data_IF_923301271867
#
_entry.id   IF_923301271867
#
_cell.length_a   1.000
_cell.length_b   1.000
_cell.length_c   1.000
_cell.angle_alpha   90.00
_cell.angle_beta   90.00
_cell.angle_gamma   90.00
#
_symmetry.space_group_name_H-M   'P 1'
#
loop_
_entity.id
_entity.type
_entity.pdbx_description
1 polymer ?
#
# COMPACT_ATOMS: atom_id res chain seq x y z
N UNK A 1 -22.38 -1.57 -17.47
CA UNK A 1 -22.56 -0.75 -16.42
C UNK A 1 -22.57 0.08 -17.18
N UNK A 2 -23.21 1.54 -17.56
CA UNK A 2 -22.96 2.97 -17.99
C UNK A 2 -21.97 3.11 -16.99
N UNK A 3 -20.49 3.91 -17.91
CA UNK A 3 -19.19 4.56 -17.08
C UNK A 3 -20.33 5.80 -16.74
N UNK A 4 -20.67 6.77 -15.91
CA UNK A 4 -20.87 7.89 -15.46
C UNK A 4 -19.99 8.92 -15.79
N UNK A 5 -20.49 9.82 -16.18
CA UNK A 5 -19.37 11.38 -16.70
C UNK A 5 -18.97 11.84 -15.30
N UNK A 6 -19.29 11.92 -14.13
CA UNK A 6 -18.69 11.99 -12.88
C UNK A 6 -17.84 11.28 -12.26
N UNK A 7 -18.21 10.03 -12.62
CA UNK A 7 -16.90 8.96 -12.28
C UNK A 7 -15.70 8.63 -12.87
N UNK A 8 -15.91 9.15 -14.63
CA UNK A 8 -14.72 9.23 -15.14
C UNK A 8 -13.49 10.41 -15.15
N UNK A 9 -14.37 11.68 -14.54
CA UNK A 9 -13.74 13.09 -14.31
C UNK A 9 -13.15 12.70 -13.44
N UNK A 10 -13.97 12.32 -12.13
CA UNK A 10 -12.67 12.46 -10.67
C UNK A 10 -11.98 11.27 -10.78
N UNK A 11 -11.56 10.58 -11.55
CA UNK A 11 -11.20 9.08 -12.56
C UNK A 11 -9.60 9.46 -12.54
N UNK A 12 -10.09 10.71 -13.96
CA UNK A 12 -8.96 11.69 -14.78
C UNK A 12 -8.31 12.34 -13.62
N UNK A 13 -9.15 12.93 -12.99
CA UNK A 13 -8.26 13.93 -12.18
C UNK A 13 -7.96 13.14 -11.24
N UNK A 14 -8.04 12.28 -10.75
CA UNK A 14 -7.09 11.51 -9.66
C UNK A 14 -5.84 11.04 -10.05
N UNK A 15 -5.99 10.09 -11.31
CA UNK A 15 -4.59 10.03 -11.94
C UNK A 15 -4.11 10.75 -12.55
N UNK A 16 -4.11 12.28 -13.18
CA UNK A 16 -3.32 13.15 -13.31
C UNK A 16 -2.56 13.52 -12.22
N UNK A 17 -3.55 13.82 -11.06
CA UNK A 17 -2.74 14.28 -9.77
C UNK A 17 -1.13 13.15 -9.17
N UNK A 18 -2.20 12.24 -9.17
CA UNK A 18 -1.19 11.10 -8.48
C UNK A 18 0.26 11.11 -9.82
N UNK A 19 -0.22 11.21 -11.02
CA UNK A 19 1.21 10.91 -11.11
C UNK A 19 2.27 12.67 -11.66
N UNK A 20 1.34 13.69 -11.40
CA UNK A 20 2.21 15.25 -10.67
C UNK A 20 2.51 14.90 -9.89
N UNK A 21 2.26 14.31 -8.62
CA UNK A 21 3.02 14.20 -7.38
C UNK A 21 3.92 13.06 -7.42
N UNK A 22 3.82 12.61 -8.36
CA UNK A 22 5.25 11.20 -8.60
C UNK A 22 6.42 11.57 -9.23
N UNK A 23 5.82 12.91 -10.28
CA UNK A 23 6.91 13.13 -11.41
C UNK A 23 7.40 14.37 -10.15
N UNK A 24 7.06 15.46 -9.53
CA UNK A 24 7.41 16.51 -8.72
C UNK A 24 8.82 15.61 -7.58
N UNK A 25 7.90 14.94 -7.23
CA UNK A 25 9.21 13.86 -6.16
C UNK A 25 9.96 13.33 -6.84
N UNK A 26 10.14 12.67 -8.42
CA UNK A 26 11.04 12.00 -8.36
C UNK A 26 12.18 12.86 -9.20
N UNK A 27 11.61 13.91 -9.09
CA UNK A 27 12.91 15.26 -9.71
C UNK A 27 13.84 15.96 -9.00
N UNK A 28 13.55 15.06 -7.71
CA UNK A 28 13.91 15.19 -6.28
C UNK A 28 15.27 14.19 -6.06
N UNK A 29 14.80 12.79 -6.74
CA UNK A 29 15.84 11.89 -6.93
C UNK A 29 17.09 12.05 -7.70
N UNK A 30 18.20 12.04 -7.28
CA UNK A 30 19.39 12.28 -7.63
C UNK A 30 20.51 11.69 -7.62
N UNK A 31 20.01 10.42 -6.92
CA UNK A 31 21.48 9.38 -6.17
C UNK A 31 21.16 8.11 -5.94
N UNK A 32 21.69 7.41 -5.62
CA UNK A 32 20.79 5.68 -5.43
C UNK A 32 20.28 5.81 -3.84
N UNK A 33 20.71 6.63 -2.76
CA UNK A 33 20.51 6.77 -1.40
C UNK A 33 18.91 7.92 -1.58
N UNK A 34 18.68 8.48 -2.89
CA UNK A 34 17.72 9.13 -2.98
C UNK A 34 16.83 7.74 -3.24
N UNK A 35 17.08 7.28 -4.21
CA UNK A 35 16.25 6.19 -4.90
C UNK A 35 15.43 5.29 -3.77
N UNK A 36 16.37 4.91 -3.52
CA UNK A 36 15.89 3.89 -2.04
C UNK A 36 15.48 4.45 -0.61
N UNK A 37 16.17 5.29 -0.22
CA UNK A 37 15.49 6.18 0.96
C UNK A 37 14.85 7.40 1.29
N UNK A 38 14.66 8.00 -0.15
CA UNK A 38 14.06 9.25 -0.18
C UNK A 38 15.14 10.52 0.14
N UNK A 39 16.75 9.92 0.18
CA UNK A 39 17.00 11.24 1.20
C UNK A 39 17.14 10.91 2.32
N UNK A 40 16.20 10.04 3.28
CA UNK A 40 16.13 10.11 4.39
C UNK A 40 15.58 11.70 4.93
N UNK A 41 14.86 12.24 4.24
CA UNK A 41 14.10 13.41 4.27
C UNK A 41 12.83 13.50 4.39
N UNK A 42 12.20 12.39 4.60
CA UNK A 42 10.80 12.09 4.78
C UNK A 42 10.54 12.60 6.29
N UNK A 43 9.13 13.17 6.45
CA UNK A 43 8.72 13.99 7.42
C UNK A 43 7.84 12.35 8.42
N UNK A 44 7.92 12.69 9.92
CA UNK A 44 6.91 11.19 10.20
C UNK A 44 5.60 11.02 9.60
N UNK A 45 5.09 11.84 9.26
CA UNK A 45 3.69 11.79 8.72
C UNK A 45 3.81 11.09 7.20
N UNK A 46 4.32 11.65 6.57
CA UNK A 46 5.00 11.04 5.53
C UNK A 46 5.40 9.68 5.42
N UNK A 47 6.17 9.37 6.21
CA UNK A 47 6.71 7.90 6.50
C UNK A 47 5.38 7.20 6.92
N UNK A 48 4.70 7.04 8.17
CA UNK A 48 3.86 6.74 8.86
C UNK A 48 3.08 6.37 7.67
N UNK A 49 1.98 7.37 7.10
CA UNK A 49 0.82 6.99 6.32
C UNK A 49 1.59 6.03 5.40
N UNK A 50 3.14 6.30 4.66
CA UNK A 50 3.44 5.26 3.19
C UNK A 50 3.32 3.73 3.76
N UNK A 51 3.95 3.78 5.06
CA UNK A 51 4.23 2.64 5.99
C UNK A 51 2.79 1.94 6.14
N UNK A 52 2.23 2.72 6.25
CA UNK A 52 0.57 2.51 6.75
C UNK A 52 -0.24 1.76 5.17
N UNK A 53 -0.41 2.58 4.44
CA UNK A 53 -1.09 1.91 2.81
C UNK A 53 -0.54 0.61 2.13
N UNK A 54 1.02 0.84 2.62
CA UNK A 54 1.66 -0.44 1.75
C UNK A 54 1.10 -1.67 2.47
N UNK A 55 1.05 -1.75 4.10
CA UNK A 55 0.75 -2.33 4.44
C UNK A 55 -0.85 -3.00 4.64
N UNK A 56 -1.50 -1.75 4.31
CA UNK A 56 -3.10 -2.28 4.45
C UNK A 56 -3.57 -2.09 2.90
N UNK A 57 -2.81 -2.26 1.86
CA UNK A 57 -3.27 -2.15 0.60
C UNK A 57 -4.34 -2.54 -0.02
N UNK A 58 -4.94 -3.27 -1.26
CA UNK A 58 -6.31 -3.64 -1.36
C UNK A 58 -7.12 -4.73 -0.99
N UNK A 59 -6.22 -5.20 0.21
CA UNK A 59 -6.62 -6.06 0.89
C UNK A 59 -7.69 -5.33 2.02
N UNK A 60 -7.77 -4.31 2.68
CA UNK A 60 -8.39 -3.31 3.67
C UNK A 60 -9.61 -2.84 3.26
N UNK A 61 -9.61 -2.73 1.99
CA UNK A 61 -11.17 -2.70 0.84
C UNK A 61 -11.78 -3.35 0.18
N UNK A 62 -10.90 -4.31 -0.34
CA UNK A 62 -11.67 -5.74 -0.65
C UNK A 62 -11.84 -7.00 -0.33
N UNK A 63 -10.48 -6.98 0.60
CA UNK A 63 -10.40 -8.61 1.36
C UNK A 63 -11.10 -8.29 2.60
N UNK A 64 -10.79 -7.66 3.48
CA UNK A 64 -11.23 -7.54 4.85
C UNK A 64 -13.14 -7.48 5.06
N UNK A 65 -13.69 -7.03 4.09
CA UNK A 65 -15.11 -6.13 4.06
C UNK A 65 -15.63 -7.91 3.20
N UNK A 66 -14.53 -8.03 2.13
CA UNK A 66 -15.33 -9.39 1.77
C UNK A 66 -15.23 -10.95 2.67
N UNK A 67 -14.62 -10.78 3.85
CA UNK A 67 -14.38 -11.81 4.42
C UNK A 67 -15.47 -11.78 5.71
N UNK A 68 -15.61 -9.93 6.20
CA UNK A 68 -16.66 -9.67 7.09
C UNK A 68 -18.08 -10.29 6.66
N UNK A 69 -18.33 -10.03 5.29
CA UNK A 69 -19.41 -10.35 4.67
C UNK A 69 -19.97 -11.71 4.64
N UNK A 70 -18.86 -12.48 4.51
CA UNK A 70 -18.83 -13.91 4.13
C UNK A 70 -18.97 -15.23 5.86
N UNK A 71 -18.05 -14.67 6.96
CA UNK A 71 -18.26 -15.01 7.88
C UNK A 71 -18.59 -14.30 9.06
N UNK A 72 -19.00 -13.03 8.96
CA UNK A 72 -19.80 -12.04 9.96
C UNK A 72 -19.11 -10.83 10.91
N UNK A 73 -19.53 -10.32 11.57
CA UNK A 73 -18.63 -9.53 12.34
C UNK A 73 -17.90 -9.88 13.77
N UNK A 74 -17.31 -10.73 13.48
CA UNK A 74 -16.42 -11.70 14.43
C UNK A 74 -15.17 -11.52 13.68
N UNK A 75 -15.08 -11.44 12.52
CA UNK A 75 -13.84 -10.88 11.64
C UNK A 75 -13.19 -9.40 12.07
N UNK A 76 -14.10 -8.84 12.58
CA UNK A 76 -13.75 -7.61 13.18
C UNK A 76 -12.29 -7.07 13.82
N UNK A 77 -12.17 -8.75 14.54
CA UNK A 77 -11.35 -8.85 15.44
C UNK A 77 -10.02 -8.56 15.05
N UNK A 78 -9.92 -8.85 13.48
CA UNK A 78 -8.49 -8.64 13.15
C UNK A 78 -8.01 -6.88 12.97
N UNK A 79 -8.84 -6.64 12.54
CA UNK A 79 -8.92 -4.84 12.79
C UNK A 79 -7.94 -4.68 14.15
N UNK A 80 -8.85 -5.05 15.27
CA UNK A 80 -8.11 -4.65 16.22
C UNK A 80 -6.68 -5.39 16.53
N UNK A 81 -6.90 -6.68 16.23
CA UNK A 81 -5.15 -7.62 16.82
C UNK A 81 -4.27 -6.57 15.55
N UNK A 82 -4.50 -6.00 13.97
CA UNK A 82 -3.63 -5.66 13.53
C UNK A 82 -3.07 -4.15 14.17
N UNK A 83 -4.00 -3.54 15.07
CA UNK A 83 -4.05 -2.09 15.23
C UNK A 83 -2.78 -2.25 16.44
N UNK A 84 -3.20 -3.33 17.51
CA UNK A 84 -2.62 -3.46 18.44
C UNK A 84 -0.96 -4.01 17.97
N UNK A 85 -0.64 -5.07 17.04
CA UNK A 85 -0.15 -5.66 17.08
C UNK A 85 1.05 -4.82 16.50
N UNK A 86 0.47 -4.25 15.31
CA UNK A 86 1.47 -2.86 14.69
C UNK A 86 2.00 -1.71 15.48
N UNK A 87 1.09 -1.61 16.44
CA UNK A 87 1.66 -0.31 17.83
C UNK A 87 2.64 -0.93 17.92
N UNK A 88 2.46 -2.37 19.02
CA UNK A 88 3.32 -2.86 19.42
C UNK A 88 4.78 -3.14 18.70
N UNK A 89 4.93 -3.50 17.58
CA UNK A 89 6.05 -3.96 16.89
C UNK A 89 6.46 -2.79 16.50
N UNK A 90 5.80 -1.22 16.20
CA UNK A 90 6.66 0.02 16.04
C UNK A 90 7.40 0.28 17.50
N UNK A 91 6.42 0.23 18.41
CA UNK A 91 7.09 0.44 19.74
C UNK A 91 8.41 -0.05 20.07
N UNK A 92 8.13 -1.60 20.27
CA UNK A 92 9.61 -2.13 20.39
C UNK A 92 10.72 -2.40 19.56
N UNK A 93 10.49 -2.98 18.21
CA UNK A 93 10.86 -3.14 16.86
C UNK A 93 11.78 -1.78 15.92
N UNK A 94 11.18 -1.46 16.02
CA UNK A 94 11.36 -0.27 14.96
C UNK A 94 12.60 0.67 14.97
N UNK A 95 12.73 1.04 16.44
CA UNK A 95 13.93 1.80 16.81
C UNK A 95 15.19 1.18 17.60
N UNK A 96 15.02 -0.32 17.69
CA UNK A 96 16.14 -0.97 18.03
C UNK A 96 16.59 -1.25 16.97
N UNK A 97 15.81 -1.55 15.55
CA UNK A 97 16.50 -2.39 14.13
C UNK A 97 17.34 -0.72 13.50
N UNK A 98 16.67 0.54 13.58
CA UNK A 98 17.32 1.27 13.24
C UNK A 98 18.75 1.64 13.53
N UNK A 99 18.58 1.50 15.10
CA UNK A 99 20.06 1.38 15.34
C UNK A 99 20.70 0.60 15.52
N UNK A 100 20.50 -0.66 15.15
CA UNK A 100 21.30 -2.19 14.91
C UNK A 100 21.82 -1.82 13.12
N UNK A 101 20.64 -1.01 12.00
CA UNK A 101 21.06 -1.24 11.01
C UNK A 101 22.51 -0.07 10.78
N UNK A 102 22.28 1.31 11.46
CA UNK A 102 23.32 2.00 11.22
C UNK A 102 24.47 1.42 11.89
N UNK A 103 24.74 0.77 12.89
CA UNK A 103 26.09 0.04 13.13
C UNK A 103 26.62 -1.08 11.90
N UNK A 104 25.41 -1.83 11.68
CA UNK A 104 26.07 -2.79 10.67
C UNK A 104 26.12 -2.10 9.52
N UNK A 105 26.78 -1.63 9.32
CA UNK A 105 27.40 -0.68 7.84
C UNK A 105 26.56 0.11 6.98
N UNK A 106 25.52 1.34 8.36
CA UNK A 106 24.58 1.37 7.46
C UNK A 106 23.35 0.67 5.94
N UNK A 107 22.86 -0.61 6.87
CA UNK A 107 22.34 -1.82 6.31
C UNK A 107 20.98 -1.05 5.45
N UNK A 108 20.47 -1.11 4.69
CA UNK A 108 19.88 -0.61 3.72
C UNK A 108 18.39 -1.66 3.58
N UNK A 109 18.91 -2.82 3.70
CA UNK A 109 17.82 -4.14 3.38
C UNK A 109 18.22 -5.14 4.50
N UNK A 110 16.49 -5.51 4.84
CA UNK A 110 16.78 -6.90 6.13
C UNK A 110 18.05 -8.12 5.94
N UNK A 111 17.91 -8.17 4.68
CA UNK A 111 18.95 -9.48 4.08
C UNK A 111 20.17 -8.60 4.51
N UNK A 112 20.83 -7.71 4.25
CA UNK A 112 22.14 -7.11 4.15
C UNK A 112 22.15 -6.81 5.72
N UNK A 113 21.17 -6.43 7.16
CA UNK A 113 20.95 -6.21 8.04
C UNK A 113 21.25 -7.59 8.89
N UNK A 114 21.20 -8.89 8.46
CA UNK A 114 21.66 -10.42 8.91
C UNK A 114 22.49 -10.44 8.26
N UNK A 115 23.33 -10.47 7.46
CA UNK A 115 24.64 -10.53 7.01
C UNK A 115 25.56 -9.98 7.96
N UNK A 116 25.39 -8.20 7.90
CA UNK A 116 26.08 -7.80 8.66
C UNK A 116 26.08 -8.25 10.38
N UNK A 117 24.53 -8.99 10.93
CA UNK A 117 24.43 -8.76 12.82
C UNK A 117 25.17 -9.86 12.75
N UNK A 118 25.08 -10.57 11.85
CA UNK A 118 25.59 -12.43 12.10
C UNK A 118 26.99 -12.38 11.62
N UNK A 119 27.45 -11.51 11.02
CA UNK A 119 29.05 -11.94 10.73
C UNK A 119 28.93 -12.80 9.22
N UNK A 120 28.02 -12.89 8.63
CA UNK A 120 27.98 -14.19 7.71
C UNK A 120 28.81 -13.65 6.50
N UNK A 121 30.19 -14.40 6.85
CA UNK A 121 30.90 -14.52 4.94
C UNK A 121 30.69 -15.87 3.81
N UNK A 122 29.74 -16.19 4.44
CA UNK A 122 29.33 -16.51 3.03
C UNK A 122 27.66 -16.28 2.34
N UNK A 123 27.33 -15.73 3.21
CA UNK A 123 26.29 -14.76 2.57
C UNK A 123 25.15 -15.64 1.98
N UNK A 124 25.32 -16.79 2.85
CA UNK A 124 23.72 -17.85 3.22
C UNK A 124 22.65 -17.04 3.36
N UNK A 125 22.57 -16.34 4.55
CA UNK A 125 21.62 -15.68 5.15
C UNK A 125 20.61 -14.53 4.47
N UNK A 126 21.95 -13.59 3.33
CA UNK A 126 20.99 -12.77 2.16
C UNK A 126 20.49 -13.56 1.54
N UNK A 127 21.33 -15.11 0.72
CA UNK A 127 20.47 -15.21 -0.03
C UNK A 127 18.77 -16.28 0.39
N UNK A 128 19.07 -16.46 1.37
CA UNK A 128 17.81 -17.06 1.73
C UNK A 128 17.16 -16.66 2.01
N UNK A 129 16.88 -15.09 3.04
CA UNK A 129 16.29 -14.00 3.29
C UNK A 129 15.75 -13.33 1.93
N UNK A 130 16.78 -13.38 0.85
CA UNK A 130 15.89 -12.34 0.00
C UNK A 130 15.38 -13.25 -0.88
N UNK A 131 15.10 -14.61 -1.10
CA UNK A 131 14.30 -15.70 -1.51
C UNK A 131 12.57 -15.65 -1.09
N UNK A 132 12.81 -16.12 0.39
CA UNK A 132 11.95 -16.04 0.78
C UNK A 132 11.08 -14.86 0.84
N UNK A 133 11.32 -13.48 0.92
CA UNK A 133 11.10 -11.94 0.61
C UNK A 133 10.58 -11.83 -0.82
N UNK A 134 11.03 -12.36 -1.63
CA UNK A 134 10.71 -12.45 -3.24
C UNK A 134 9.80 -13.32 -3.52
N UNK A 135 9.42 -14.32 -2.78
CA UNK A 135 8.58 -15.63 -3.08
C UNK A 135 7.56 -14.89 -2.17
N UNK A 136 7.34 -14.57 -1.29
CA UNK A 136 6.14 -14.00 -0.69
C UNK A 136 5.58 -13.22 -1.09
N UNK A 137 6.49 -11.75 -1.50
CA UNK A 137 6.02 -10.77 -2.31
C UNK A 137 5.60 -10.88 -3.51
N UNK A 138 6.40 -11.66 -3.92
CA UNK A 138 5.54 -11.67 -5.83
C UNK A 138 4.17 -12.36 -5.75
N UNK A 139 3.96 -12.97 -4.31
CA UNK A 139 2.52 -13.76 -4.35
C UNK A 139 1.57 -12.81 -3.97
N UNK A 140 1.98 -11.47 -2.94
CA UNK A 140 1.57 -10.57 -2.54
C UNK A 140 0.96 -9.48 -3.77
N UNK A 141 2.46 -9.19 -4.36
CA UNK A 141 2.20 -8.00 -5.78
C UNK A 141 0.85 -8.63 -6.84
N UNK A 142 1.31 -9.57 -7.04
CA UNK A 142 0.03 -10.65 -8.25
C UNK A 142 -0.97 -10.54 -7.59
N UNK A 143 -1.47 -10.69 -6.03
CA UNK A 143 -2.93 -10.61 -5.94
C UNK A 143 -3.49 -9.00 -5.73
N UNK A 144 -2.05 -8.64 -5.64
CA UNK A 144 -2.84 -6.83 -5.28
C UNK A 144 -3.33 -6.38 -6.91
N UNK A 145 -2.56 -6.90 -8.03
CA UNK A 145 -2.52 -6.21 -9.46
C UNK A 145 -4.62 -7.03 -10.08
N UNK A 146 -4.55 -8.91 -9.67
CA UNK A 146 -5.48 -9.22 -9.44
C UNK A 146 -7.15 -8.85 -9.49
N UNK A 147 -6.63 -8.17 -7.82
CA UNK A 147 -7.58 -7.17 -7.05
C UNK A 147 -8.26 -6.46 -8.15
N UNK A 148 -6.84 -5.63 -8.44
CA UNK A 148 -7.12 -3.79 -9.55
C UNK A 148 -7.78 -4.71 -10.50
N UNK A 149 -7.11 -5.63 -11.84
CA UNK A 149 -8.05 -5.92 -12.74
C UNK A 149 -9.32 -6.67 -12.42
N UNK A 150 -10.39 -6.65 -11.44
CA UNK A 150 -11.38 -7.19 -11.11
C UNK A 150 -11.85 -5.90 -10.61
N UNK A 151 -11.46 -5.16 -9.97
CA UNK A 151 -12.04 -3.68 -10.03
C UNK A 151 -12.54 -3.13 -11.10
N UNK A 152 -11.24 -2.93 -12.23
CA UNK A 152 -11.51 -2.45 -12.96
C UNK A 152 -12.82 -2.85 -13.78
N UNK A 153 -13.05 -4.30 -14.05
CA UNK A 153 -13.83 -4.90 -14.99
C UNK A 153 -15.02 -5.04 -13.96
N UNK A 154 -15.34 -4.97 -12.86
CA UNK A 154 -16.66 -4.66 -12.50
C UNK A 154 -17.29 -3.07 -12.56
N UNK A 155 -15.94 -2.48 -12.71
CA UNK A 155 -16.55 -0.96 -12.73
C UNK A 155 -16.45 -0.39 -13.84
N UNK A 156 -15.58 -0.32 -14.57
CA UNK A 156 -15.35 0.37 -16.20
C UNK A 156 -15.94 -0.89 -17.34
N UNK A 157 -16.17 -2.15 -17.25
CA UNK A 157 -16.64 -2.92 -18.17
C UNK A 157 -15.43 -3.83 -18.73
N UNK A 158 -14.56 -2.58 -18.45
CA UNK A 158 -12.82 -3.67 -18.85
C UNK A 158 -12.86 -4.88 -19.12
N UNK A 159 -12.14 -5.72 -20.10
CA UNK A 159 -11.73 -6.88 -20.30
C UNK A 159 -10.94 -7.17 -19.07
N UNK A 160 -10.85 -8.47 -18.29
CA UNK A 160 -10.18 -8.72 -17.11
C UNK A 160 -8.84 -9.08 -17.79
N UNK A 161 -8.35 -9.51 -18.76
CA UNK A 161 -7.14 -9.72 -19.42
C UNK A 161 -6.58 -8.29 -19.59
N UNK A 162 -7.36 -7.41 -20.41
CA UNK A 162 -6.71 -5.71 -20.70
C UNK A 162 -6.65 -5.07 -19.04
N UNK A 163 -7.35 -4.90 -18.56
CA UNK A 163 -7.02 -4.60 -17.01
C UNK A 163 -5.41 -5.31 -16.38
N UNK A 164 -5.82 -6.86 -16.30
CA UNK A 164 -4.72 -7.16 -15.87
C UNK A 164 -3.29 -6.64 -16.39
N UNK A 165 -2.90 -6.69 -17.52
CA UNK A 165 -1.60 -6.24 -18.52
C UNK A 165 -1.63 -4.92 -18.29
N UNK A 166 -2.77 -4.05 -18.51
CA UNK A 166 -2.84 -2.22 -18.39
C UNK A 166 -2.20 -2.06 -16.87
N UNK A 167 -2.80 -2.56 -16.10
CA UNK A 167 -2.72 -2.50 -14.66
C UNK A 167 -1.02 -2.42 -14.25
N UNK A 168 -0.53 -4.07 -14.55
CA UNK A 168 0.68 -4.38 -14.30
C UNK A 168 1.80 -3.39 -15.33
N UNK A 169 1.58 -3.36 -15.86
CA UNK A 169 2.28 -2.20 -16.99
C UNK A 169 3.05 -0.85 -16.22
N UNK A 170 1.45 -0.39 -16.21
CA UNK A 170 1.30 0.84 -15.29
C UNK A 170 2.04 0.72 -13.85
N UNK A 171 1.71 -0.20 -12.72
CA UNK A 171 2.66 -0.44 -11.91
C UNK A 171 4.12 -0.35 -12.09
N UNK A 172 4.46 -1.17 -12.50
CA UNK A 172 5.80 -1.43 -12.83
C UNK A 172 6.55 -0.18 -13.67
N UNK A 173 5.91 0.67 -14.46
CA UNK A 173 6.12 1.78 -14.94
C UNK A 173 6.53 3.01 -14.34
N UNK A 174 5.55 3.30 -12.61
CA UNK A 174 5.57 4.09 -12.27
C UNK A 174 6.55 4.31 -10.95
N UNK A 175 6.40 2.58 -10.81
CA UNK A 175 7.53 2.05 -9.46
C UNK A 175 8.63 2.40 -9.86
N UNK A 176 9.34 1.83 -11.07
CA UNK A 176 10.73 1.57 -11.50
C UNK A 176 10.98 3.53 -11.50
N UNK A 177 10.42 4.15 -12.42
CA UNK A 177 10.66 5.77 -12.35
C UNK A 177 11.03 6.22 -11.23
N UNK A 178 9.70 6.22 -10.61
CA UNK A 178 9.09 7.04 -10.18
C UNK A 178 10.54 7.21 -8.38
N UNK A 179 10.73 6.22 -8.02
CA UNK A 179 11.92 5.34 -6.56
C UNK A 179 11.26 6.36 -5.28
N UNK A 180 11.55 5.41 -4.61
CA UNK A 180 10.92 5.95 -2.83
C UNK A 180 10.45 7.09 -2.66
N UNK A 181 10.79 8.15 -2.80
CA UNK A 181 9.98 9.21 -3.05
C UNK A 181 8.65 9.54 -3.82
N UNK A 182 8.58 9.16 -4.67
CA UNK A 182 7.69 9.04 -5.38
C UNK A 182 6.35 8.40 -4.73
N UNK A 183 6.90 7.22 -4.56
CA UNK A 183 5.91 5.99 -4.25
C UNK A 183 5.73 6.75 -2.95
N UNK A 184 6.51 6.74 -1.48
CA UNK A 184 5.66 7.57 -0.21
C UNK A 184 5.08 8.81 -0.29
N UNK A 185 5.27 9.96 -1.24
CA UNK A 185 4.15 11.22 -1.48
C UNK A 185 2.65 10.44 -2.33
N UNK A 186 3.27 9.46 -3.27
CA UNK A 186 2.12 8.67 -3.87
C UNK A 186 1.26 8.17 -2.38
N UNK A 187 1.39 7.50 -1.85
CA UNK A 187 1.00 6.30 -0.74
C UNK A 187 0.24 7.64 0.23
N UNK A 188 1.05 8.65 0.94
CA UNK A 188 0.43 9.55 1.61
C UNK A 188 -1.11 9.84 0.91
N UNK A 189 -1.02 10.20 0.16
CA UNK A 189 -2.64 10.34 -0.65
C UNK A 189 -3.63 9.31 -0.54
N UNK A 190 -3.06 8.19 -1.06
CA UNK A 190 -3.74 7.12 -1.46
C UNK A 190 -4.20 6.67 0.09
N UNK A 191 -3.53 6.40 1.32
CA UNK A 191 -3.83 6.18 2.27
C UNK A 191 -4.74 7.84 3.24
N UNK A 192 -4.78 8.47 2.72
CA UNK A 192 -5.78 9.67 3.29
C UNK A 192 -6.98 9.72 2.56
N UNK A 193 -6.90 9.07 1.55
CA UNK A 193 -8.39 8.79 0.67
C UNK A 193 -8.96 7.57 1.20
N UNK A 194 -7.55 6.38 1.84
CA UNK A 194 -8.80 5.06 2.39
C UNK A 194 -9.84 5.45 3.80
N UNK A 195 -8.66 6.83 4.37
CA UNK A 195 -8.99 6.93 5.72
C UNK A 195 -10.33 7.34 5.35
N UNK A 196 -10.24 8.11 4.56
CA UNK A 196 -11.93 9.20 4.25
C UNK A 196 -13.06 8.40 3.34
N UNK A 197 -12.48 7.11 2.81
CA UNK A 197 -13.57 5.91 2.54
C UNK A 197 -13.84 5.33 3.33
N UNK A 198 -12.78 4.94 4.03
CA UNK A 198 -13.57 4.11 5.35
C UNK A 198 -14.24 4.52 6.61
N UNK A 199 -14.19 6.02 6.47
CA UNK A 199 -14.99 6.96 7.38
C UNK A 199 -16.37 7.20 6.67
N UNK A 200 -16.80 7.19 5.13
CA UNK A 200 -17.44 8.06 4.38
C UNK A 200 -18.31 6.77 4.10
N UNK A 201 -18.00 5.88 3.77
CA UNK A 201 -18.89 4.53 3.23
C UNK A 201 -20.18 4.01 4.50
N UNK A 202 -19.36 3.64 5.99
CA UNK A 202 -20.35 3.24 6.92
C UNK A 202 -21.73 4.27 7.07
N UNK A 203 -21.01 5.86 6.92
CA UNK A 203 -22.01 6.97 7.48
C UNK A 203 -23.00 7.03 6.30
N UNK A 204 -22.10 6.97 5.20
CA UNK A 204 -23.28 6.79 4.40
C UNK A 204 -24.35 5.49 4.08
N UNK A 205 -23.80 4.38 4.24
CA UNK A 205 -24.52 3.73 4.73
C UNK A 205 -25.46 3.37 5.69
N UNK A 206 -25.41 4.05 7.21
CA UNK A 206 -26.31 4.15 7.96
C UNK A 206 -27.64 5.35 7.53
N UNK A 207 -27.03 5.91 6.89
CA UNK A 207 -28.07 7.40 6.74
C UNK A 207 -29.08 7.03 5.44
N UNK A 208 -28.49 6.07 4.74
CA UNK A 208 -29.10 5.36 3.25
C UNK A 208 -30.72 4.33 4.63
N UNK A 209 -30.08 3.61 4.94
CA UNK A 209 -30.60 2.57 6.28
C UNK A 209 -31.51 3.57 6.97
N UNK A 210 -31.73 4.73 7.61
CA UNK A 210 -32.04 5.15 8.33
C UNK A 210 -33.63 5.84 7.39
N UNK A 211 -32.74 6.19 6.21
CA UNK A 211 -34.16 6.63 5.71
C UNK A 211 -35.08 5.85 4.56
N UNK A 212 -34.39 4.83 4.59
CA UNK A 212 -35.57 3.59 4.30
C UNK A 212 -36.43 2.89 5.84
N UNK A 213 -35.97 3.28 6.44
CA UNK A 213 -36.70 2.68 7.65
C UNK A 213 -37.98 4.11 7.86
N UNK A 214 -37.40 4.87 7.96
CA UNK A 214 -38.25 6.20 8.04
C UNK A 214 -39.23 6.15 6.93
N UNK A 215 -39.32 5.89 5.43
CA UNK A 215 -40.03 6.11 4.37
C UNK A 215 -41.17 4.82 4.79
N UNK A 216 -40.87 3.56 5.33
CA UNK A 216 -42.04 2.56 5.81
C UNK A 216 -42.76 2.80 6.71
N UNK A 217 -42.40 4.05 7.35
CA UNK A 217 -43.57 4.61 8.34
C UNK A 217 -43.64 5.46 7.83
#
# INVERSE_FOLDING_TARGET
MAISTPMLVTFCVYIFGMILIGFIAWRSTKNFDDYILGGRSLGPFVTALSAGASDMSGWLLMGLPGAVFLSGISESWIAIGLTLGAWINWKLVAGRLRVHTEYNNNALTLPDYFTGRFEDKSRILRIISALVILLFFTIYCASGIVAGARLFESTFGMSYETALWAGAAATILYTFIGGFLAVSWTDTVQASLMIFALILTPLSSLSVSVALVTRWK
#
